data_IF_406685155524
#
_entry.id   IF_406685155524
#
_cell.length_a   1.000
_cell.length_b   1.000
_cell.length_c   1.000
_cell.angle_alpha   90.00
_cell.angle_beta   90.00
_cell.angle_gamma   90.00
#
_symmetry.space_group_name_H-M   'P 1'
#
loop_
_entity.id
_entity.type
_entity.pdbx_description
1 polymer ?
#
# COMPACT_ATOMS: atom_id res chain seq x y z
N UNK A 1 -10.22 39.00 4.48
CA UNK A 1 -10.33 37.66 5.09
C UNK A 1 -9.91 36.26 3.95
N UNK A 2 -8.94 35.81 4.60
CA UNK A 2 -8.08 35.03 4.00
C UNK A 2 -8.62 33.48 4.21
N UNK A 3 -9.09 32.66 3.37
CA UNK A 3 -9.50 31.49 3.38
C UNK A 3 -8.63 30.40 3.51
N UNK A 4 -8.22 30.13 4.51
CA UNK A 4 -6.94 28.82 4.64
C UNK A 4 -7.41 27.37 3.86
N UNK A 5 -6.84 27.07 2.94
CA UNK A 5 -6.86 26.01 2.06
C UNK A 5 -6.32 25.16 3.23
N UNK A 6 -7.04 24.16 3.39
CA UNK A 6 -6.62 23.04 4.46
C UNK A 6 -5.93 22.17 2.47
N UNK A 7 -4.74 21.93 3.10
CA UNK A 7 -3.65 21.45 2.15
C UNK A 7 -3.89 19.36 2.66
N UNK A 8 -4.81 19.11 2.06
CA UNK A 8 -5.05 17.52 1.49
C UNK A 8 -3.58 16.86 1.59
N UNK A 9 -2.74 17.38 0.88
CA UNK A 9 -1.95 16.65 0.45
C UNK A 9 -0.87 16.23 1.30
N UNK A 10 -0.88 16.38 2.32
CA UNK A 10 -0.04 15.92 3.57
C UNK A 10 -0.55 14.81 5.23
N UNK A 11 -1.81 14.07 4.08
CA UNK A 11 -2.43 13.16 4.77
C UNK A 11 -0.95 12.13 4.88
N UNK A 12 -0.62 12.36 6.67
CA UNK A 12 0.43 11.58 7.00
C UNK A 12 0.35 9.85 7.14
N UNK A 13 1.24 9.37 6.35
CA UNK A 13 1.22 7.75 6.12
C UNK A 13 1.06 7.02 7.26
N UNK A 14 1.47 7.56 8.65
CA UNK A 14 1.51 6.86 9.97
C UNK A 14 0.27 6.91 10.70
N UNK A 15 -0.78 7.58 10.27
CA UNK A 15 -1.83 7.97 10.85
C UNK A 15 -2.70 6.62 10.42
N UNK A 16 -2.26 6.26 9.19
CA UNK A 16 -2.49 5.36 8.29
C UNK A 16 -2.21 3.70 9.10
N UNK A 17 -1.14 3.86 9.54
CA UNK A 17 0.04 2.22 9.69
C UNK A 17 -0.12 2.09 11.13
N UNK A 18 -1.03 2.55 12.24
CA UNK A 18 -1.28 2.33 13.37
C UNK A 18 -2.53 1.03 13.35
N UNK A 19 -3.20 0.94 12.11
CA UNK A 19 -4.28 -0.11 12.01
C UNK A 19 -3.32 -1.72 11.54
N UNK A 20 -2.31 -1.21 10.70
CA UNK A 20 -1.97 -2.29 9.59
C UNK A 20 -1.63 -3.76 10.40
N UNK A 21 -0.62 -3.07 11.34
CA UNK A 21 0.66 -4.26 11.76
C UNK A 21 0.19 -5.76 12.68
N UNK A 22 -1.20 -5.93 12.32
CA UNK A 22 -1.81 -7.49 12.56
C UNK A 22 -1.38 -8.86 12.48
N UNK A 23 -1.79 -8.77 11.04
CA UNK A 23 -1.78 -10.20 9.94
C UNK A 23 -0.73 -10.54 9.28
N UNK A 24 -0.04 -11.19 9.05
CA UNK A 24 0.43 -12.56 8.86
C UNK A 24 1.82 -13.24 8.93
N UNK A 25 1.36 -14.64 9.09
CA UNK A 25 2.75 -15.76 9.22
C UNK A 25 4.18 -15.41 8.85
N UNK A 26 4.88 -16.53 8.64
CA UNK A 26 6.20 -16.83 7.80
C UNK A 26 6.74 -17.70 7.12
N UNK A 27 7.14 -17.49 6.43
CA UNK A 27 8.26 -18.82 5.58
C UNK A 27 9.19 -18.61 4.65
N UNK A 28 10.48 -19.00 4.73
CA UNK A 28 11.85 -19.03 4.71
C UNK A 28 11.87 -18.09 3.44
N UNK A 29 13.52 -17.53 3.45
CA UNK A 29 14.33 -16.98 2.42
C UNK A 29 14.58 -17.64 1.22
N UNK A 30 14.88 -17.23 0.05
CA UNK A 30 16.05 -17.48 -0.52
C UNK A 30 16.77 -16.00 -1.25
N UNK A 31 18.23 -16.36 -1.67
CA UNK A 31 19.27 -15.12 -1.69
C UNK A 31 18.66 -13.47 -2.37
N UNK A 32 19.51 -12.56 -2.45
CA UNK A 32 19.28 -11.48 -2.75
C UNK A 32 20.17 -11.14 -4.54
N UNK A 33 19.25 -11.23 -5.24
CA UNK A 33 19.93 -10.57 -6.40
C UNK A 33 20.26 -9.23 -6.69
N UNK A 34 21.62 -8.45 -6.91
CA UNK A 34 21.54 -6.91 -7.10
C UNK A 34 21.21 -6.18 -8.35
N UNK A 35 20.64 -5.11 -8.42
CA UNK A 35 19.95 -4.55 -9.52
C UNK A 35 20.31 -5.06 -10.87
N UNK A 36 19.31 -5.07 -11.59
CA UNK A 36 19.50 -4.53 -12.98
C UNK A 36 18.36 -5.04 -13.66
N UNK A 37 17.05 -4.89 -13.55
CA UNK A 37 15.57 -4.91 -13.84
C UNK A 37 14.52 -3.87 -12.57
N UNK A 38 15.05 -3.05 -12.97
CA UNK A 38 14.34 -2.23 -11.61
C UNK A 38 12.95 -2.62 -11.03
N UNK A 39 12.46 -2.84 -11.48
CA UNK A 39 10.93 -3.90 -11.31
C UNK A 39 11.35 -5.23 -12.31
N UNK A 40 10.88 -6.85 -11.17
CA UNK A 40 10.12 -8.07 -12.65
C UNK A 40 9.66 -7.53 -13.00
N UNK A 41 9.35 -8.57 -14.31
CA UNK A 41 8.42 -8.41 -15.48
C UNK A 41 7.14 -8.20 -14.72
N UNK A 42 6.26 -7.93 -14.71
CA UNK A 42 4.84 -7.75 -13.93
C UNK A 42 3.99 -9.10 -14.63
N UNK A 43 3.30 -9.38 -13.42
CA UNK A 43 2.41 -10.55 -13.71
C UNK A 43 1.18 -10.23 -14.68
N UNK A 44 0.63 -9.54 -14.23
CA UNK A 44 -0.24 -8.54 -14.97
C UNK A 44 -0.30 -7.33 -15.44
N UNK A 45 -1.21 -6.86 -16.37
CA UNK A 45 -1.31 -5.47 -16.72
C UNK A 45 -2.21 -4.47 -15.86
N UNK A 46 -1.35 -3.48 -15.65
CA UNK A 46 -2.46 -2.31 -14.22
C UNK A 46 -3.73 -2.22 -14.64
N UNK A 47 -4.51 -2.88 -13.65
CA UNK A 47 -5.71 -2.86 -13.47
C UNK A 47 -6.66 -1.38 -13.77
N UNK A 48 -7.56 -1.38 -13.85
CA UNK A 48 -8.61 -0.22 -14.00
C UNK A 48 -8.52 0.35 -12.55
N UNK A 49 -8.98 1.72 -12.72
CA UNK A 49 -8.49 2.33 -11.02
C UNK A 49 -9.99 2.51 -10.64
N UNK A 50 -10.78 1.12 -10.57
CA UNK A 50 -11.87 1.18 -10.11
C UNK A 50 -12.11 0.33 -9.31
N UNK A 51 -13.20 0.40 -8.37
CA UNK A 51 -13.38 -0.39 -6.81
C UNK A 51 -13.10 -1.58 -7.39
N UNK A 52 -13.62 -2.07 -8.83
CA UNK A 52 -14.45 -3.66 -9.03
C UNK A 52 -12.57 -4.00 -9.78
N UNK A 53 -12.31 -2.71 -10.50
CA UNK A 53 -10.85 -3.35 -11.19
C UNK A 53 -9.67 -3.63 -10.13
N UNK A 54 -9.41 -2.83 -9.06
CA UNK A 54 -8.46 -3.01 -7.92
C UNK A 54 -9.04 -4.89 -7.05
N UNK A 55 -10.14 -4.53 -6.55
CA UNK A 55 -10.83 -5.88 -5.87
C UNK A 55 -10.44 -6.69 -6.66
N UNK A 56 -10.56 -6.95 -8.35
CA UNK A 56 -9.99 -8.53 -9.10
C UNK A 56 -8.71 -8.51 -9.02
N UNK A 57 -7.63 -7.57 -9.19
CA UNK A 57 -6.39 -7.56 -9.33
C UNK A 57 -5.81 -7.80 -7.69
N UNK A 58 -6.66 -7.77 -6.43
CA UNK A 58 -6.08 -7.97 -5.03
C UNK A 58 -6.43 -9.50 -4.93
N UNK A 59 -8.03 -9.62 -5.28
CA UNK A 59 -7.93 -11.26 -5.43
C UNK A 59 -7.32 -12.12 -5.93
N UNK A 60 -6.25 -11.85 -6.98
CA UNK A 60 -5.52 -12.37 -7.80
C UNK A 60 -4.13 -12.77 -7.23
N UNK A 61 -3.38 -11.34 -7.27
CA UNK A 61 -2.48 -11.24 -6.69
C UNK A 61 -2.33 -11.67 -5.11
N UNK A 62 -2.85 -10.75 -4.06
CA UNK A 62 -2.48 -10.89 -2.82
C UNK A 62 -4.30 -10.82 -2.21
N UNK A 63 -4.96 -12.18 -2.06
CA UNK A 63 -5.89 -12.32 -1.19
C UNK A 63 -6.04 -11.59 -0.16
N UNK A 64 -4.94 -12.18 0.92
CA UNK A 64 -5.04 -11.88 2.32
C UNK A 64 -5.48 -10.69 2.36
N UNK A 65 -5.03 -9.47 1.82
CA UNK A 65 -5.77 -8.19 1.29
C UNK A 65 -7.07 -7.89 1.59
N UNK A 66 -7.97 -8.94 0.68
CA UNK A 66 -9.29 -8.75 0.84
C UNK A 66 -9.95 -8.02 2.17
N UNK A 67 -10.61 -8.37 2.90
CA UNK A 67 -10.67 -7.81 4.05
C UNK A 67 -10.50 -7.00 4.49
N UNK A 68 -9.07 -6.31 4.65
CA UNK A 68 -8.42 -4.99 4.51
C UNK A 68 -9.21 -3.88 3.68
N UNK A 69 -9.06 -4.17 2.23
CA UNK A 69 -9.47 -3.27 1.32
C UNK A 69 -11.20 -3.28 1.43
N UNK A 70 -11.72 -4.42 2.28
CA UNK A 70 -13.56 -4.24 2.69
C UNK A 70 -13.39 -3.52 3.58
N UNK A 71 -12.81 -3.16 4.84
CA UNK A 71 -12.69 -2.58 5.92
C UNK A 71 -12.92 -1.29 5.62
N UNK A 72 -11.86 -0.97 4.90
CA UNK A 72 -10.95 0.76 4.64
C UNK A 72 -12.06 1.13 3.14
N UNK A 73 -12.99 0.22 2.67
CA UNK A 73 -13.96 0.34 1.38
C UNK A 73 -14.74 1.77 2.65
N UNK A 74 -15.34 0.48 3.21
CA UNK A 74 -16.28 1.14 4.43
C UNK A 74 -16.15 2.09 5.27
N UNK A 75 -15.02 2.13 5.47
CA UNK A 75 -14.46 4.11 6.15
C UNK A 75 -14.81 4.60 5.93
N UNK A 76 -13.86 4.82 4.22
CA UNK A 76 -13.61 5.79 3.25
C UNK A 76 -14.95 6.20 2.72
N UNK A 77 -16.10 5.59 2.75
CA UNK A 77 -17.35 5.59 1.89
C UNK A 77 -18.25 6.75 3.32
N UNK A 78 -17.88 5.85 5.09
CA UNK A 78 -18.25 6.51 6.22
C UNK A 78 -17.95 8.23 6.06
N UNK A 79 -16.79 7.95 5.59
CA UNK A 79 -16.45 9.41 5.78
C UNK A 79 -16.85 10.32 4.93
N UNK A 80 -16.70 9.94 3.51
CA UNK A 80 -16.52 10.36 2.04
C UNK A 80 -18.50 11.48 2.40
N UNK A 81 -19.28 10.38 3.47
CA UNK A 81 -20.61 10.56 3.84
C UNK A 81 -20.64 12.08 4.99
N UNK A 82 -20.14 11.59 5.60
CA UNK A 82 -19.64 12.60 6.98
C UNK A 82 -19.39 13.83 7.10
N UNK A 83 -18.61 13.81 5.78
CA UNK A 83 -17.70 15.26 5.30
C UNK A 83 -18.62 15.63 4.08
N UNK A 84 -19.22 15.05 3.24
CA UNK A 84 -20.31 15.33 1.66
C UNK A 84 -18.85 15.68 1.29
N UNK A 85 -17.70 15.10 1.08
CA UNK A 85 -16.80 15.27 -0.02
C UNK A 85 -16.39 13.35 -0.58
N UNK A 86 -15.80 13.90 -1.69
CA UNK A 86 -15.74 12.37 -2.56
C UNK A 86 -13.98 11.98 -1.89
N UNK A 87 -12.99 12.91 -1.72
CA UNK A 87 -11.49 12.61 -1.48
C UNK A 87 -11.18 11.58 -0.83
N UNK A 88 -11.62 11.21 -0.07
CA UNK A 88 -11.77 10.01 0.98
C UNK A 88 -11.36 8.93 0.23
N UNK A 89 -12.94 8.63 -0.89
CA UNK A 89 -13.14 7.55 -1.84
C UNK A 89 -11.77 7.37 -3.35
N UNK A 90 -11.39 8.75 -3.25
CA UNK A 90 -10.04 8.82 -4.36
C UNK A 90 -8.99 9.10 -3.34
N UNK A 91 -9.02 9.02 -2.36
CA UNK A 91 -7.37 8.52 -1.44
C UNK A 91 -7.58 6.89 -1.35
N UNK A 92 -8.57 5.79 -1.03
CA UNK A 92 -8.76 4.71 -1.21
C UNK A 92 -8.47 4.27 -2.68
N UNK A 93 -9.03 4.66 -3.78
CA UNK A 93 -8.22 4.27 -5.16
C UNK A 93 -7.10 4.70 -5.25
N UNK A 94 -6.15 5.19 -4.70
CA UNK A 94 -5.13 5.74 -5.00
C UNK A 94 -4.30 4.77 -4.16
N UNK A 95 -4.60 4.55 -2.82
CA UNK A 95 -3.83 3.69 -2.18
C UNK A 95 -3.71 2.16 -2.65
N UNK A 96 -4.74 1.54 -2.89
CA UNK A 96 -5.00 0.19 -3.27
C UNK A 96 -4.73 0.13 -5.40
N UNK A 97 -4.89 1.06 -5.71
CA UNK A 97 -3.73 1.08 -6.66
C UNK A 97 -2.27 0.86 -7.11
N UNK A 98 -1.66 1.94 -5.29
CA UNK A 98 -0.35 1.85 -5.40
C UNK A 98 0.14 0.07 -4.84
N UNK A 99 -0.95 -0.33 -3.76
CA UNK A 99 -0.44 -1.57 -3.50
C UNK A 99 -0.48 -2.66 -4.52
N UNK A 100 -1.76 -2.84 -5.45
CA UNK A 100 -1.52 -3.82 -6.34
C UNK A 100 -0.25 -3.37 -7.45
N UNK A 101 0.43 -2.02 -7.71
CA UNK A 101 1.05 -1.80 -8.49
C UNK A 101 2.83 -2.39 -7.45
N UNK A 102 2.82 -2.63 -6.27
CA UNK A 102 3.28 -3.04 -5.92
C UNK A 102 3.40 -4.87 -6.19
N UNK A 103 2.07 -5.17 -5.91
CA UNK A 103 2.21 -6.84 -6.04
C UNK A 103 1.88 -7.65 -7.15
N UNK A 104 1.89 -6.55 -8.23
CA UNK A 104 1.89 -7.11 -9.46
C UNK A 104 3.17 -7.29 -10.30
N UNK A 105 4.09 -7.07 -9.33
CA UNK A 105 5.67 -7.28 -9.48
C UNK A 105 6.48 -7.88 -8.38
N UNK A 106 6.44 -9.43 -8.26
CA UNK A 106 6.79 -10.49 -7.35
C UNK A 106 8.10 -9.64 -6.46
N UNK A 107 8.93 -9.36 -7.23
CA UNK A 107 10.60 -9.05 -6.36
C UNK A 107 10.09 -7.66 -5.75
N UNK A 108 9.18 -6.70 -5.59
CA UNK A 108 8.82 -5.82 -4.80
C UNK A 108 7.92 -6.17 -3.99
N UNK A 109 6.66 -7.10 -4.08
CA UNK A 109 5.77 -7.41 -3.29
C UNK A 109 6.65 -7.98 -2.30
N UNK A 110 7.90 -9.19 -2.56
CA UNK A 110 8.75 -9.96 -1.85
C UNK A 110 9.36 -8.69 -0.33
N UNK A 111 9.60 -7.93 -1.22
CA UNK A 111 10.21 -6.58 -0.51
C UNK A 111 9.57 -6.12 0.72
N UNK A 112 8.46 -5.52 -0.08
CA UNK A 112 7.13 -5.20 0.64
C UNK A 112 6.84 -5.74 2.01
N UNK A 113 6.79 -6.82 1.63
CA UNK A 113 6.24 -8.06 3.02
C UNK A 113 7.19 -8.18 4.02
N UNK A 114 8.13 -8.32 3.24
CA UNK A 114 9.42 -8.46 4.20
C UNK A 114 9.89 -7.48 5.09
N UNK A 115 9.63 -6.10 4.86
CA UNK A 115 9.69 -4.57 5.24
C UNK A 115 8.62 -4.84 6.63
N UNK A 116 7.31 -4.99 6.30
CA UNK A 116 6.54 -4.97 7.14
C UNK A 116 6.51 -5.94 8.13
N UNK A 117 7.00 -7.08 7.55
CA UNK A 117 7.32 -8.56 8.74
C UNK A 117 8.34 -7.89 9.73
N UNK A 118 9.09 -7.24 9.15
CA UNK A 118 10.65 -7.00 9.88
C UNK A 118 9.58 -5.54 11.39
N UNK A 119 8.93 -4.66 10.63
CA UNK A 119 8.51 -4.05 11.58
C UNK A 119 8.08 -4.47 12.34
N UNK A 120 6.81 -5.20 12.28
CA UNK A 120 5.95 -6.52 13.34
C UNK A 120 6.69 -7.25 14.40
N UNK A 121 7.88 -7.77 13.72
CA UNK A 121 8.62 -8.65 14.65
C UNK A 121 9.80 -8.50 15.25
N UNK A 122 10.48 -7.77 14.68
CA UNK A 122 11.92 -7.36 15.37
C UNK A 122 11.77 -6.82 16.78
N UNK A 123 12.49 -7.06 17.41
CA UNK A 123 12.63 -6.47 18.70
C UNK A 123 13.77 -5.48 18.75
N UNK A 124 14.61 -5.33 18.09
CA UNK A 124 15.66 -4.12 17.43
C UNK A 124 14.80 -2.76 16.71
N UNK A 125 15.11 -2.07 17.40
CA UNK A 125 14.26 -0.24 16.91
C UNK A 125 14.83 -0.16 15.49
N UNK A 126 16.53 -0.18 15.65
CA UNK A 126 17.20 -0.30 14.64
C UNK A 126 16.51 -0.88 12.88
N UNK A 127 16.40 -2.48 13.12
CA UNK A 127 15.58 -2.93 12.48
C UNK A 127 14.81 -2.47 11.52
N UNK A 128 13.69 -2.49 12.89
CA UNK A 128 12.52 -2.13 12.33
C UNK A 128 12.02 -0.55 11.85
N UNK A 129 13.12 0.32 12.19
CA UNK A 129 13.42 1.04 11.61
C UNK A 129 13.09 1.48 10.14
N UNK A 130 14.50 0.60 9.70
CA UNK A 130 14.90 0.20 8.29
C UNK A 130 13.73 -1.11 7.52
N UNK A 131 12.43 -1.56 7.88
CA UNK A 131 11.87 -1.94 7.54
C UNK A 131 10.92 -1.18 7.15
N UNK A 132 10.33 -0.15 8.32
CA UNK A 132 9.75 1.39 7.84
C UNK A 132 10.01 1.81 7.01
N UNK A 133 11.28 2.42 6.41
CA UNK A 133 11.63 3.12 5.08
C UNK A 133 11.64 2.66 4.27
N UNK A 134 12.24 1.01 3.89
CA UNK A 134 11.68 0.35 2.96
C UNK A 134 10.55 0.20 2.45
N UNK A 135 9.55 0.07 3.32
CA UNK A 135 8.05 -0.20 3.18
C UNK A 135 7.79 1.35 2.34
N UNK A 136 8.02 2.37 3.37
CA UNK A 136 7.13 3.74 2.78
C UNK A 136 8.19 4.00 1.43
N UNK A 137 9.30 3.73 1.22
CA UNK A 137 10.00 4.39 -0.57
C UNK A 137 9.44 3.20 -1.37
N UNK A 138 9.01 1.98 -0.82
CA UNK A 138 8.20 1.40 -1.74
C UNK A 138 6.58 1.88 -2.67
N UNK A 139 6.03 2.27 -1.08
CA UNK A 139 4.80 2.57 -1.22
C UNK A 139 4.96 4.11 -2.15
N UNK A 140 5.76 5.09 -1.83
CA UNK A 140 6.23 6.44 -2.74
C UNK A 140 6.54 5.79 -4.07
N UNK A 141 7.24 4.94 -4.51
CA UNK A 141 7.59 4.59 -5.58
C UNK A 141 6.28 4.13 -6.28
N UNK A 142 5.16 3.49 -5.75
CA UNK A 142 4.25 2.64 -6.37
C UNK A 142 2.72 3.81 -6.32
N UNK A 143 3.06 4.69 -5.71
CA UNK A 143 2.17 6.14 -6.28
C UNK A 143 2.28 6.85 -7.24
N UNK A 144 3.62 6.98 -7.23
CA UNK A 144 4.23 7.85 -8.15
C UNK A 144 3.93 7.48 -9.99
N UNK A 145 3.97 5.90 -9.47
CA UNK A 145 3.53 5.06 -10.94
C UNK A 145 2.48 5.06 -11.15
N UNK A 146 1.42 4.80 -10.51
CA UNK A 146 -0.03 4.89 -10.81
C UNK A 146 -0.46 6.27 -10.78
N UNK A 147 -0.16 7.61 -10.63
CA UNK A 147 -0.36 8.60 -11.17
C UNK A 147 0.12 9.40 -12.61
N UNK A 148 0.88 8.56 -12.64
CA UNK A 148 1.64 8.48 -14.47
C UNK A 148 0.65 8.13 -15.67
#
# INVERSE_FOLDING_TARGET
MSETVIDIDRADYSEWRAGFARVMPIGREPAMPTAESEYGTPVMPRPERTIEGLRRAVALLAPHWLPEMDRSQREATATALKINRLDPLRAWLRHWAAVVEIERHPDLAFRYHRAEQVDTISDDAEIRARGVRVAEELMRAAYAAVET
#
